data_IF_955643455249
#
_entry.id   IF_955643455249
#
_cell.length_a   1.000
_cell.length_b   1.000
_cell.length_c   1.000
_cell.angle_alpha   90.00
_cell.angle_beta   90.00
_cell.angle_gamma   90.00
#
_symmetry.space_group_name_H-M   'P 1'
#
loop_
_entity.id
_entity.type
_entity.pdbx_description
1 polymer ?
#
# COMPACT_ATOMS: atom_id res chain seq x y z
N UNK A 1 26.02 15.39 -19.90
CA UNK A 1 25.11 14.76 -20.85
C UNK A 1 24.99 13.51 -20.11
N UNK A 2 24.94 12.36 -19.17
CA UNK A 2 24.64 11.22 -18.79
C UNK A 2 23.37 10.72 -18.36
N UNK A 3 22.48 10.97 -19.63
CA UNK A 3 20.93 10.43 -19.50
C UNK A 3 21.13 8.47 -19.84
N UNK A 4 20.88 7.53 -18.54
CA UNK A 4 20.74 6.18 -18.33
C UNK A 4 19.65 6.43 -18.90
N UNK A 5 19.00 5.29 -19.54
CA UNK A 5 17.49 5.38 -19.94
C UNK A 5 17.62 3.88 -19.81
N UNK A 6 17.57 3.46 -18.66
CA UNK A 6 17.43 2.21 -18.10
C UNK A 6 16.55 1.75 -17.37
N UNK A 7 16.11 2.78 -16.51
CA UNK A 7 15.25 2.97 -15.50
C UNK A 7 13.79 3.56 -15.73
N UNK A 8 13.24 2.72 -16.34
CA UNK A 8 11.70 3.00 -16.72
C UNK A 8 10.68 1.63 -16.85
N UNK A 9 10.73 0.96 -16.11
CA UNK A 9 9.52 0.34 -15.14
C UNK A 9 9.27 0.24 -13.69
N UNK A 10 8.26 1.33 -13.10
CA UNK A 10 8.14 0.94 -12.21
C UNK A 10 7.27 -0.05 -11.43
N UNK A 11 8.32 -0.87 -11.22
CA UNK A 11 7.86 -2.19 -9.89
C UNK A 11 7.19 -1.49 -8.74
N UNK A 12 5.69 -1.71 -8.42
CA UNK A 12 4.88 -1.59 -7.64
C UNK A 12 5.97 -1.49 -6.11
N UNK A 13 6.25 -0.97 -5.41
CA UNK A 13 7.12 -0.69 -4.21
C UNK A 13 6.50 -2.14 -3.48
N UNK A 14 7.32 -3.49 -3.39
CA UNK A 14 7.22 -4.63 -2.94
C UNK A 14 6.71 -4.69 -1.77
N UNK A 15 6.08 -3.66 -0.57
CA UNK A 15 6.31 -3.57 0.81
C UNK A 15 4.89 -4.44 1.69
N UNK A 16 3.68 -4.86 0.70
CA UNK A 16 3.11 -5.38 0.88
C UNK A 16 2.66 -6.79 -0.11
N UNK A 17 3.10 -7.83 0.26
CA UNK A 17 3.11 -9.24 -0.78
C UNK A 17 1.93 -9.83 -0.13
N UNK A 18 0.82 -10.61 -0.25
CA UNK A 18 0.25 -11.95 0.54
C UNK A 18 1.62 -13.11 0.70
N UNK A 19 1.07 -14.07 1.13
CA UNK A 19 2.55 -14.14 2.59
C UNK A 19 3.39 -15.16 2.08
N UNK A 20 4.50 -14.65 2.84
CA UNK A 20 5.43 -15.01 2.60
C UNK A 20 5.94 -16.83 2.57
N UNK A 21 4.82 -17.25 2.95
CA UNK A 21 5.09 -19.10 3.17
C UNK A 21 5.38 -19.35 1.79
N UNK A 22 4.61 -19.04 0.64
CA UNK A 22 5.34 -19.70 -0.44
C UNK A 22 6.92 -19.31 -1.03
N UNK A 23 6.98 -18.10 -0.83
CA UNK A 23 8.39 -17.92 -1.18
C UNK A 23 9.37 -18.78 -0.18
N UNK A 24 9.26 -18.53 1.15
CA UNK A 24 9.79 -19.62 2.34
C UNK A 24 9.94 -21.14 1.76
N UNK A 25 9.03 -21.60 1.42
CA UNK A 25 8.80 -23.04 1.12
C UNK A 25 9.64 -23.11 0.01
N UNK A 26 9.35 -22.73 -0.91
CA UNK A 26 10.36 -21.90 -2.16
C UNK A 26 12.23 -22.07 -2.30
N UNK A 27 12.43 -21.26 -1.31
CA UNK A 27 13.71 -20.95 -0.50
C UNK A 27 14.25 -22.12 -0.07
N UNK A 28 13.46 -22.78 0.94
CA UNK A 28 13.81 -24.05 1.68
C UNK A 28 13.96 -25.50 0.67
N UNK A 29 13.19 -25.38 -1.03
CA UNK A 29 13.30 -26.00 -1.84
C UNK A 29 14.80 -25.92 -2.09
N UNK A 30 14.95 -24.89 -2.36
CA UNK A 30 16.46 -24.49 -2.94
C UNK A 30 17.46 -24.41 -2.96
N UNK A 31 17.39 -24.34 -1.02
CA UNK A 31 18.28 -24.97 0.05
C UNK A 31 18.56 -26.17 0.04
N UNK A 32 17.77 -27.29 -0.18
CA UNK A 32 17.87 -28.75 -0.21
C UNK A 32 18.48 -28.95 -1.35
N UNK A 33 17.98 -28.48 -2.46
CA UNK A 33 18.36 -29.01 -4.04
C UNK A 33 20.05 -28.62 -4.19
N UNK A 34 20.58 -27.22 -3.57
CA UNK A 34 21.84 -27.18 -3.68
C UNK A 34 22.64 -27.56 -2.52
N UNK A 35 22.37 -27.87 -1.08
CA UNK A 35 22.62 -28.89 -0.20
C UNK A 35 24.04 -27.15 0.59
N UNK A 36 22.53 -26.29 0.36
CA UNK A 36 23.56 -24.79 0.73
C UNK A 36 23.62 -24.71 2.48
N UNK A 37 24.27 -24.31 2.74
CA UNK A 37 24.27 -23.44 4.34
C UNK A 37 23.65 -22.85 4.78
N UNK A 38 23.52 -21.70 3.53
CA UNK A 38 22.25 -20.78 3.51
C UNK A 38 22.00 -19.92 2.36
N UNK A 39 20.50 -19.77 1.84
CA UNK A 39 20.22 -19.92 0.53
C UNK A 39 19.22 -18.57 1.19
N UNK A 40 19.46 -17.37 0.93
CA UNK A 40 18.85 -16.13 0.93
C UNK A 40 18.30 -15.31 -0.58
N UNK A 41 16.88 -14.33 -0.32
CA UNK A 41 16.65 -13.47 -1.48
C UNK A 41 16.89 -12.29 -0.80
N UNK A 42 17.16 -11.46 -1.71
CA UNK A 42 16.86 -10.16 -1.21
C UNK A 42 16.12 -9.70 -2.41
N UNK A 43 15.71 -8.86 -1.95
CA UNK A 43 13.80 -7.64 -3.48
C UNK A 43 14.55 -6.22 -2.93
N UNK A 44 15.17 -5.52 -4.05
CA UNK A 44 15.23 -4.25 -4.22
C UNK A 44 13.52 -3.20 -3.77
N UNK A 45 13.96 -2.65 -2.50
CA UNK A 45 13.31 -1.56 -2.27
C UNK A 45 13.49 -0.31 -3.10
N UNK A 46 12.30 -0.05 -3.90
CA UNK A 46 12.27 1.23 -4.76
C UNK A 46 12.79 2.39 -4.05
N UNK A 47 11.70 2.51 -3.04
CA UNK A 47 11.99 3.96 -1.91
C UNK A 47 12.85 4.09 -1.26
N UNK A 48 13.30 2.75 -1.08
CA UNK A 48 14.48 3.52 0.03
C UNK A 48 15.87 3.45 -0.85
N UNK A 49 15.87 2.63 -2.18
CA UNK A 49 17.02 2.19 -2.72
C UNK A 49 18.04 1.53 -2.07
N UNK A 50 17.06 -0.02 -1.79
CA UNK A 50 18.11 -1.05 -0.78
C UNK A 50 17.32 -2.14 -1.24
N UNK A 51 18.49 -2.91 -0.99
CA UNK A 51 18.19 -4.55 -0.88
C UNK A 51 17.68 -4.84 0.05
N UNK A 52 16.61 -5.45 0.79
CA UNK A 52 16.34 -6.01 2.06
C UNK A 52 16.43 -7.61 1.88
N UNK A 53 16.48 -8.23 2.92
CA UNK A 53 16.58 -9.67 3.56
C UNK A 53 15.04 -9.86 3.15
N UNK A 54 14.45 -10.34 2.39
CA UNK A 54 12.76 -10.83 1.73
C UNK A 54 13.07 -12.67 3.29
N UNK A 55 13.42 -13.12 2.61
CA UNK A 55 13.25 -14.69 3.11
C UNK A 55 14.56 -15.27 3.29
N UNK A 56 14.67 -16.35 3.83
CA UNK A 56 16.12 -17.29 3.98
C UNK A 56 15.74 -18.66 4.82
N UNK A 57 16.67 -19.42 4.21
CA UNK A 57 16.85 -21.32 4.85
C UNK A 57 18.36 -20.80 5.00
N UNK A 58 18.35 -21.27 6.40
CA UNK A 58 20.13 -21.17 7.29
C UNK A 58 19.78 -21.98 8.33
N UNK A 59 21.46 -22.75 8.30
CA UNK A 59 22.09 -23.45 9.48
C UNK A 59 22.64 -22.91 10.73
N UNK A 60 22.88 -21.58 9.89
CA UNK A 60 23.52 -20.21 10.99
C UNK A 60 22.41 -19.86 11.79
N UNK A 61 23.05 -19.54 13.36
CA UNK A 61 22.36 -18.74 14.34
C UNK A 61 22.98 -17.31 14.38
N UNK A 62 23.10 -17.00 13.03
CA UNK A 62 23.98 -15.76 13.00
C UNK A 62 23.99 -14.83 11.74
N UNK A 63 22.55 -14.84 11.57
CA UNK A 63 21.73 -14.24 10.22
C UNK A 63 21.26 -12.95 10.71
N UNK A 64 21.90 -11.83 10.22
CA UNK A 64 21.14 -10.66 10.34
C UNK A 64 20.10 -10.25 9.78
N UNK A 65 18.75 -10.38 10.11
CA UNK A 65 17.16 -10.47 9.43
C UNK A 65 17.29 -9.01 9.09
N UNK A 66 17.31 -8.33 10.05
CA UNK A 66 17.21 -6.53 9.46
C UNK A 66 18.40 -5.97 8.68
N UNK A 67 19.13 -6.91 7.93
CA UNK A 67 20.01 -6.21 6.70
C UNK A 67 19.33 -5.90 5.80
N UNK A 68 19.85 -4.83 5.35
CA UNK A 68 19.67 -3.72 4.33
C UNK A 68 21.00 -3.03 3.94
N UNK A 69 20.90 -3.76 2.20
CA UNK A 69 22.31 -3.57 1.76
C UNK A 69 22.22 -2.07 0.33
N UNK A 70 23.31 -1.45 0.57
CA UNK A 70 23.57 -0.64 -1.09
C UNK A 70 23.30 -0.87 -2.09
N UNK A 71 22.86 -1.04 -3.50
CA UNK A 71 23.38 -1.52 -5.02
C UNK A 71 24.71 -1.17 -4.57
N UNK A 72 25.30 -2.37 -5.21
CA UNK A 72 27.19 -2.46 -5.26
C UNK A 72 27.88 -2.26 -3.84
N UNK A 73 27.44 -2.11 -2.85
CA UNK A 73 27.56 -2.43 -1.45
C UNK A 73 27.81 -4.19 -1.26
N UNK A 74 29.10 -5.07 -0.76
CA UNK A 74 28.87 -6.01 -0.85
C UNK A 74 28.68 -7.13 -2.11
N UNK A 75 29.38 -8.22 -2.35
CA UNK A 75 28.87 -8.95 -3.61
C UNK A 75 27.60 -9.49 -4.08
N UNK A 76 26.37 -9.01 -2.96
CA UNK A 76 25.03 -9.39 -3.33
C UNK A 76 24.39 -7.87 -3.80
N UNK A 77 25.08 -7.22 -3.51
CA UNK A 77 25.04 -5.18 -3.88
C UNK A 77 25.27 -5.13 -5.73
N UNK A 78 26.71 -6.12 -5.57
CA UNK A 78 27.40 -5.99 -6.83
C UNK A 78 26.39 -6.97 -8.16
N UNK A 79 25.80 -8.01 -8.11
CA UNK A 79 24.92 -9.17 -8.13
C UNK A 79 24.08 -8.02 -8.96
N UNK A 80 23.58 -7.34 -8.05
CA UNK A 80 22.14 -6.57 -8.37
C UNK A 80 22.68 -5.24 -9.04
N UNK A 81 23.52 -4.65 -8.95
CA UNK A 81 23.84 -3.69 -9.80
C UNK A 81 24.79 -4.00 -11.00
N UNK A 82 25.22 -5.33 -11.47
CA UNK A 82 25.81 -5.21 -12.64
C UNK A 82 24.93 -6.69 -13.60
N UNK A 83 23.56 -6.84 -13.08
CA UNK A 83 22.65 -8.20 -13.68
C UNK A 83 23.70 -9.26 -13.90
N UNK A 84 24.64 -9.56 -13.16
CA UNK A 84 25.39 -10.78 -13.40
C UNK A 84 25.50 -11.88 -12.40
N UNK A 85 25.68 -12.95 -12.74
CA UNK A 85 25.95 -14.18 -11.55
C UNK A 85 27.68 -13.69 -10.85
N UNK A 86 27.86 -14.25 -9.61
CA UNK A 86 28.84 -14.27 -8.90
C UNK A 86 28.84 -15.76 -8.09
N UNK A 87 29.88 -16.46 -8.87
CA UNK A 87 29.98 -18.14 -7.92
C UNK A 87 32.09 -17.68 -7.88
N UNK A 88 32.03 -17.61 -6.21
CA UNK A 88 33.53 -17.81 -5.62
C UNK A 88 33.77 -18.58 -5.08
N UNK A 89 34.95 -19.39 -5.80
CA UNK A 89 35.51 -20.67 -4.40
C UNK A 89 36.71 -20.28 -5.16
N UNK A 90 37.77 -20.29 -3.54
CA UNK A 90 37.64 -20.59 -2.31
C UNK A 90 37.19 -19.35 -1.97
N UNK A 91 36.28 -18.68 -0.79
CA UNK A 91 35.99 -17.49 -0.30
C UNK A 91 36.58 -17.51 1.33
N UNK A 92 37.92 -16.87 0.41
CA UNK A 92 38.95 -16.64 1.70
C UNK A 92 38.93 -15.52 2.47
N UNK A 93 37.38 -14.80 2.70
CA UNK A 93 37.27 -13.33 3.20
C UNK A 93 36.34 -13.72 4.30
N UNK A 94 36.24 -12.75 5.59
CA UNK A 94 35.27 -12.09 6.14
C UNK A 94 34.04 -12.31 5.82
N UNK A 95 33.23 -13.43 6.03
CA UNK A 95 31.69 -13.38 5.94
C UNK A 95 30.85 -12.19 6.11
N UNK A 96 31.23 -11.54 7.09
CA UNK A 96 30.76 -10.18 7.29
C UNK A 96 30.34 -8.99 6.40
N UNK A 97 31.60 -9.32 5.37
CA UNK A 97 31.68 -8.80 3.87
C UNK A 97 30.61 -8.89 3.16
N UNK A 98 29.55 -9.68 3.45
CA UNK A 98 28.36 -10.13 2.45
C UNK A 98 27.11 -9.56 3.31
N UNK A 99 27.20 -8.86 4.08
CA UNK A 99 26.53 -8.39 5.34
C UNK A 99 25.52 -9.11 5.36
N UNK A 100 25.48 -10.63 5.70
CA UNK A 100 24.15 -11.65 5.31
C UNK A 100 23.75 -11.56 7.34
N UNK A 101 25.70 -11.72 7.46
CA UNK A 101 25.80 -12.67 9.02
C UNK A 101 26.07 -11.46 10.01
N UNK A 102 25.73 -11.39 11.12
CA UNK A 102 26.45 -10.63 12.61
C UNK A 102 27.99 -11.36 13.11
N UNK A 103 28.14 -12.25 12.52
CA UNK A 103 29.70 -12.61 12.96
C UNK A 103 30.12 -13.33 11.57
N UNK A 104 31.87 -13.78 11.66
CA UNK A 104 32.37 -14.77 10.95
C UNK A 104 31.94 -16.32 10.98
N UNK A 105 31.22 -16.38 9.56
CA UNK A 105 30.39 -17.76 9.81
C UNK A 105 31.80 -18.99 8.86
N UNK A 106 32.83 -18.59 8.21
CA UNK A 106 33.91 -19.26 7.79
C UNK A 106 33.12 -20.02 6.44
N UNK A 107 32.40 -19.24 5.38
CA UNK A 107 31.99 -19.70 4.14
C UNK A 107 32.89 -19.50 3.70
N UNK A 108 33.30 -20.81 2.65
CA UNK A 108 34.41 -21.23 2.10
C UNK A 108 33.52 -20.73 0.39
N UNK A 109 32.20 -21.14 -0.48
CA UNK A 109 31.93 -20.76 -1.23
C UNK A 109 30.57 -20.44 -1.03
N UNK A 110 30.66 -19.12 -1.89
CA UNK A 110 29.43 -18.30 -2.20
C UNK A 110 28.83 -18.58 -3.71
N UNK A 111 27.59 -18.74 -3.81
CA UNK A 111 27.06 -18.43 -5.82
C UNK A 111 25.75 -17.32 -5.09
N UNK A 112 25.50 -15.97 -6.27
CA UNK A 112 24.68 -15.39 -6.52
C UNK A 112 23.82 -15.23 -8.20
N UNK A 113 22.66 -15.05 -7.79
CA UNK A 113 22.58 -15.02 -9.56
C UNK A 113 21.38 -13.29 -9.21
N UNK A 114 21.28 -12.93 -10.43
CA UNK A 114 19.88 -11.59 -10.01
C UNK A 114 18.77 -12.64 -10.05
N UNK A 115 17.64 -12.16 -9.75
CA UNK A 115 16.21 -12.11 -9.83
C UNK A 115 15.71 -10.96 -10.32
N UNK A 116 15.95 -11.34 -11.72
CA UNK A 116 15.48 -9.60 -12.38
C UNK A 116 16.30 -8.70 -12.05
N UNK A 117 15.62 -7.26 -12.12
CA UNK A 117 15.77 -5.90 -11.80
C UNK A 117 15.36 -6.35 -10.39
N UNK A 118 14.19 -6.83 -9.86
CA UNK A 118 13.75 -6.86 -8.61
C UNK A 118 14.55 -7.69 -7.32
N UNK A 119 15.37 -7.88 -7.15
CA UNK A 119 16.44 -8.52 -5.93
C UNK A 119 17.30 -9.96 -6.56
N UNK A 120 17.98 -10.66 -5.80
CA UNK A 120 19.30 -11.50 -5.74
C UNK A 120 18.57 -12.62 -5.05
N UNK A 121 18.92 -13.42 -5.83
CA UNK A 121 18.77 -14.86 -5.12
C UNK A 121 20.52 -15.48 -4.87
N UNK A 122 20.95 -15.61 -3.69
CA UNK A 122 22.18 -16.13 -3.24
C UNK A 122 22.06 -17.88 -2.56
N UNK A 123 23.09 -18.56 -2.53
CA UNK A 123 23.64 -19.16 -1.98
C UNK A 123 24.91 -19.71 -1.66
N UNK A 124 25.40 -19.86 -0.15
CA UNK A 124 26.45 -20.24 0.54
C UNK A 124 27.07 -21.76 1.66
N UNK A 125 28.12 -21.71 1.20
CA UNK A 125 28.81 -23.37 2.26
C UNK A 125 29.44 -23.06 2.60
N UNK A 126 29.92 -23.54 4.20
CA UNK A 126 31.49 -23.86 4.77
C UNK A 126 32.44 -25.10 4.11
N UNK A 127 31.56 -25.36 2.58
CA UNK A 127 33.03 -26.09 1.87
C UNK A 127 33.43 -25.46 0.85
N UNK A 128 34.46 -25.77 0.44
CA UNK A 128 35.30 -25.03 -0.60
C UNK A 128 35.02 -25.73 -2.22
N UNK A 129 34.64 -25.20 -3.28
CA UNK A 129 34.41 -25.71 -4.64
C UNK A 129 33.01 -26.49 -4.97
N UNK A 130 32.13 -26.11 -3.85
CA UNK A 130 31.18 -26.76 -4.03
C UNK A 130 29.75 -26.81 -5.45
N UNK A 131 29.80 -25.10 -5.53
CA UNK A 131 29.15 -24.72 -6.04
C UNK A 131 29.81 -25.01 -8.29
N UNK A 132 29.12 -25.57 -8.82
CA UNK A 132 29.87 -26.10 -10.12
C UNK A 132 29.07 -25.27 -11.22
N UNK A 133 28.97 -24.63 -12.33
CA UNK A 133 28.39 -24.35 -13.88
C UNK A 133 26.72 -24.56 -13.63
N UNK A 134 26.49 -26.08 -13.29
CA UNK A 134 25.58 -26.93 -13.23
C UNK A 134 24.82 -26.60 -11.78
N UNK A 135 25.21 -26.20 -10.68
CA UNK A 135 24.64 -25.44 -9.58
C UNK A 135 23.98 -23.74 -10.16
N UNK A 136 24.88 -23.63 -10.32
CA UNK A 136 24.86 -21.61 -10.99
C UNK A 136 23.71 -22.12 -12.45
N UNK A 137 23.53 -23.17 -13.18
CA UNK A 137 22.40 -22.81 -13.93
C UNK A 137 21.28 -23.25 -13.14
N UNK A 138 21.51 -24.09 -12.50
CA UNK A 138 20.13 -24.59 -11.00
C UNK A 138 19.33 -23.72 -10.58
N UNK A 139 20.62 -22.71 -9.90
CA UNK A 139 20.09 -21.42 -8.93
C UNK A 139 19.58 -20.30 -9.94
N UNK A 140 19.99 -20.06 -11.29
CA UNK A 140 19.41 -18.90 -12.24
C UNK A 140 18.17 -19.53 -12.82
N UNK A 141 17.67 -20.51 -13.05
CA UNK A 141 16.70 -21.25 -13.05
C UNK A 141 15.48 -21.18 -12.02
N UNK A 142 16.09 -21.57 -10.74
CA UNK A 142 15.11 -21.15 -9.51
C UNK A 142 15.02 -19.39 -9.63
N UNK A 143 16.04 -18.42 -10.10
CA UNK A 143 15.55 -17.24 -10.08
C UNK A 143 14.74 -16.55 -10.50
N UNK A 144 14.77 -17.41 -11.89
CA UNK A 144 13.44 -17.03 -13.42
C UNK A 144 12.03 -17.35 -12.32
N UNK A 145 12.02 -18.62 -11.48
CA UNK A 145 10.80 -18.98 -10.99
C UNK A 145 10.26 -18.39 -9.58
N UNK A 146 11.59 -17.52 -8.72
CA UNK A 146 10.83 -16.56 -8.18
C UNK A 146 10.44 -15.42 -8.54
N UNK A 147 11.12 -14.77 -9.91
CA UNK A 147 10.50 -13.88 -10.81
C UNK A 147 9.07 -13.76 -10.82
N UNK A 148 8.69 -14.97 -11.34
CA UNK A 148 8.07 -15.44 -11.72
C UNK A 148 6.75 -15.31 -10.56
N UNK A 149 6.97 -15.99 -9.40
CA UNK A 149 6.09 -16.20 -8.66
C UNK A 149 6.11 -14.38 -7.89
N UNK A 150 6.87 -13.65 -7.66
CA UNK A 150 7.14 -12.53 -7.38
C UNK A 150 5.97 -11.64 -8.30
N UNK A 151 5.98 -11.54 -9.74
CA UNK A 151 5.11 -11.19 -10.73
C UNK A 151 3.42 -11.74 -10.67
N UNK A 152 3.04 -12.84 -10.37
CA UNK A 152 1.98 -13.27 -10.18
C UNK A 152 1.33 -12.98 -8.92
N UNK A 153 2.10 -12.57 -7.83
CA UNK A 153 1.40 -11.69 -6.75
C UNK A 153 1.29 -10.73 -6.59
N UNK A 154 1.78 -9.80 -7.54
CA UNK A 154 2.02 -8.47 -7.99
C UNK A 154 0.53 -7.80 -8.89
N UNK A 155 0.81 -8.53 -10.02
CA UNK A 155 -0.66 -9.10 -10.73
C UNK A 155 -2.14 -9.03 -10.10
N UNK A 156 -1.86 -10.48 -9.22
CA UNK A 156 -3.36 -10.60 -8.24
C UNK A 156 -3.55 -9.56 -7.43
N UNK A 157 -2.56 -8.61 -6.97
CA UNK A 157 -3.09 -7.56 -5.85
C UNK A 157 -3.37 -5.93 -6.67
N UNK A 158 -2.72 -5.96 -7.89
CA UNK A 158 -3.87 -4.86 -8.82
C UNK A 158 -5.00 -5.79 -9.33
N UNK A 159 -5.12 -7.08 -9.34
CA UNK A 159 -6.42 -7.37 -10.18
C UNK A 159 -7.37 -7.41 -9.32
N UNK A 160 -7.22 -7.59 -7.73
CA UNK A 160 -8.23 -7.45 -6.61
C UNK A 160 -8.23 -6.09 -5.98
N UNK A 161 -7.53 -5.13 -6.51
CA UNK A 161 -7.85 -3.90 -6.10
C UNK A 161 -8.66 -3.03 -7.16
N UNK A 162 -8.93 -3.46 -8.57
CA UNK A 162 -9.68 -2.97 -9.52
C UNK A 162 -11.13 -3.92 -9.17
N UNK A 163 -11.01 -5.13 -8.90
CA UNK A 163 -12.47 -5.92 -8.41
C UNK A 163 -12.67 -5.45 -7.46
N UNK A 164 -12.42 -4.62 -6.46
CA UNK A 164 -12.77 -4.39 -5.39
C UNK A 164 -13.54 -2.48 -5.67
N UNK A 165 -12.61 -1.82 -6.42
CA UNK A 165 -13.46 -0.78 -6.99
C UNK A 165 -14.61 -0.76 -8.09
N UNK A 166 -14.23 -2.08 -8.56
CA UNK A 166 -15.89 -2.03 -9.73
C UNK A 166 -16.97 -2.88 -8.72
N UNK A 167 -16.39 -3.71 -8.29
CA UNK A 167 -18.33 -3.91 -6.80
C UNK A 167 -18.37 -2.69 -6.33
N UNK A 168 -17.36 -1.58 -6.01
CA UNK A 168 -17.83 -0.68 -5.48
C UNK A 168 -18.78 0.51 -6.16
N UNK A 169 -18.19 0.54 -7.25
CA UNK A 169 -18.99 1.52 -8.57
C UNK A 169 -20.17 0.64 -8.28
N UNK A 170 -20.80 -0.38 -9.06
CA UNK A 170 -21.73 -2.11 -9.10
C UNK A 170 -23.00 -1.13 -7.70
N UNK A 171 -22.45 -1.38 -6.67
CA UNK A 171 -22.87 -1.41 -5.37
C UNK A 171 -23.44 -0.02 -5.58
N UNK A 172 -22.84 0.88 -5.62
CA UNK A 172 -23.33 2.83 -5.73
C UNK A 172 -23.90 2.64 -6.81
N UNK A 173 -24.08 2.57 -8.07
CA UNK A 173 -25.09 2.72 -8.96
C UNK A 173 -26.48 1.57 -9.30
N UNK A 174 -26.08 0.75 -8.27
CA UNK A 174 -27.31 -0.25 -7.57
C UNK A 174 -27.95 0.08 -6.66
N UNK A 175 -27.54 1.04 -5.91
CA UNK A 175 -28.55 1.75 -5.23
C UNK A 175 -28.89 3.19 -5.23
N UNK A 176 -28.49 3.44 -6.46
CA UNK A 176 -28.58 5.07 -7.29
C UNK A 176 -29.66 5.02 -8.05
N UNK A 177 -30.47 3.64 -8.85
CA UNK A 177 -30.96 3.46 -9.63
C UNK A 177 -32.20 2.95 -8.91
N UNK A 178 -32.38 2.34 -7.94
CA UNK A 178 -33.45 1.77 -6.69
C UNK A 178 -34.32 2.90 -5.96
N UNK A 179 -35.42 2.40 -6.46
CA UNK A 179 -36.90 3.92 -5.88
C UNK A 179 -36.37 3.76 -4.03
N UNK A 180 -36.46 4.32 -3.44
CA UNK A 180 -36.34 4.43 -2.23
C UNK A 180 -36.62 5.82 -1.80
N UNK A 181 -36.51 6.16 -0.48
CA UNK A 181 -36.76 7.11 0.21
C UNK A 181 -35.33 7.67 0.60
N UNK A 182 -35.29 8.96 0.74
CA UNK A 182 -34.10 9.63 0.76
C UNK A 182 -33.21 9.52 1.93
N UNK A 183 -33.25 9.07 3.16
CA UNK A 183 -33.13 8.75 4.46
C UNK A 183 -31.89 7.81 3.85
N UNK A 184 -33.24 6.33 3.50
CA UNK A 184 -32.54 4.98 3.00
C UNK A 184 -31.49 5.35 2.18
N UNK A 185 -31.74 5.64 1.35
CA UNK A 185 -30.50 6.09 0.28
C UNK A 185 -29.24 6.64 0.84
N UNK A 186 -29.34 7.54 1.91
CA UNK A 186 -27.80 8.17 2.42
C UNK A 186 -27.62 7.01 3.25
N UNK A 187 -28.03 6.16 4.24
CA UNK A 187 -27.63 5.30 5.38
C UNK A 187 -26.70 4.33 4.26
N UNK A 188 -27.40 3.64 3.33
CA UNK A 188 -27.00 2.82 2.00
C UNK A 188 -25.51 3.23 1.86
N UNK A 189 -25.52 4.14 1.02
CA UNK A 189 -24.30 4.71 0.19
C UNK A 189 -23.55 4.97 1.10
N UNK A 190 -23.69 5.80 2.68
CA UNK A 190 -22.56 6.01 3.20
C UNK A 190 -21.83 4.97 3.83
N UNK A 191 -22.96 3.84 4.35
CA UNK A 191 -22.16 2.28 4.41
C UNK A 191 -21.50 1.40 3.38
N UNK A 192 -21.70 1.98 2.39
CA UNK A 192 -21.08 1.25 1.16
C UNK A 192 -20.04 1.96 0.74
N UNK A 193 -19.40 3.62 1.42
CA UNK A 193 -18.29 4.57 0.74
C UNK A 193 -17.65 4.13 1.97
N UNK A 194 -18.00 3.97 3.61
CA UNK A 194 -17.47 3.13 5.04
C UNK A 194 -16.58 1.98 4.58
N UNK A 195 -17.56 0.88 4.45
CA UNK A 195 -16.84 -0.14 4.01
C UNK A 195 -15.66 -0.37 3.18
N UNK A 196 -15.51 0.31 1.71
CA UNK A 196 -14.61 0.51 0.69
C UNK A 196 -13.51 1.16 0.84
N UNK A 197 -13.55 2.17 1.68
CA UNK A 197 -12.49 3.32 2.42
C UNK A 197 -11.73 2.22 4.02
N UNK A 198 -12.44 1.54 4.49
CA UNK A 198 -12.12 0.72 5.59
C UNK A 198 -12.14 1.88 6.72
N UNK A 199 -13.23 2.65 6.80
CA UNK A 199 -13.44 3.95 7.87
C UNK A 199 -14.77 3.66 9.23
N UNK A 200 -14.55 3.94 10.28
CA UNK A 200 -14.76 3.19 11.35
C UNK A 200 -16.61 4.74 11.05
N UNK A 201 -16.20 5.73 10.56
CA UNK A 201 -17.52 6.41 10.40
C UNK A 201 -17.84 7.32 9.00
N UNK A 202 -18.65 7.66 8.57
CA UNK A 202 -19.25 8.17 7.20
C UNK A 202 -20.48 9.00 7.64
N UNK A 203 -20.12 10.47 7.12
CA UNK A 203 -21.37 11.74 7.30
C UNK A 203 -21.52 12.19 6.17
N UNK A 204 -22.55 12.83 5.64
CA UNK A 204 -22.80 13.43 4.49
C UNK A 204 -23.29 14.81 5.02
N UNK A 205 -22.82 15.94 4.65
CA UNK A 205 -23.12 17.80 4.33
C UNK A 205 -23.28 17.78 3.60
N UNK A 206 -24.94 18.51 3.09
CA UNK A 206 -24.99 19.46 2.39
C UNK A 206 -24.98 20.88 2.45
N UNK A 207 -24.29 21.73 1.61
CA UNK A 207 -24.47 22.88 1.74
C UNK A 207 -26.14 24.00 1.00
N UNK A 208 -26.47 24.45 1.65
CA UNK A 208 -27.70 25.31 1.36
C UNK A 208 -27.46 26.37 -0.08
N UNK A 209 -27.83 27.04 -0.72
CA UNK A 209 -27.70 28.08 -1.83
C UNK A 209 -27.04 29.65 -1.29
N UNK A 210 -27.42 29.68 0.35
CA UNK A 210 -26.92 30.37 0.70
C UNK A 210 -25.53 29.76 1.36
N UNK A 211 -24.36 29.78 0.82
CA UNK A 211 -23.22 29.55 1.19
C UNK A 211 -22.42 30.01 2.45
N UNK A 212 -23.46 30.15 3.38
CA UNK A 212 -22.95 30.68 4.70
C UNK A 212 -22.78 29.86 5.97
N UNK A 213 -23.77 28.40 5.72
CA UNK A 213 -23.17 27.67 6.66
C UNK A 213 -23.99 25.81 5.95
N UNK A 214 -23.01 24.95 6.53
CA UNK A 214 -23.48 23.41 6.02
C UNK A 214 -24.07 22.82 7.05
N UNK A 215 -25.13 21.88 6.65
CA UNK A 215 -25.97 21.02 7.52
C UNK A 215 -25.80 19.49 7.43
N UNK A 216 -25.16 19.13 8.16
CA UNK A 216 -25.05 17.38 8.65
C UNK A 216 -26.55 16.84 8.40
N UNK A 217 -26.66 15.89 6.80
CA UNK A 217 -28.13 15.53 6.58
C UNK A 217 -28.21 13.80 7.23
N UNK A 218 -27.02 13.20 6.98
CA UNK A 218 -26.98 11.65 7.07
C UNK A 218 -25.15 11.46 8.05
N UNK A 219 -25.55 10.49 8.95
CA UNK A 219 -24.50 9.68 9.69
C UNK A 219 -24.22 8.05 9.54
N UNK A 220 -22.96 7.67 9.44
CA UNK A 220 -23.06 6.02 9.50
C UNK A 220 -21.90 5.33 10.16
N UNK A 221 -21.99 4.31 10.95
CA UNK A 221 -20.94 3.90 11.37
C UNK A 221 -20.93 4.28 13.31
N UNK A 222 -19.20 4.57 13.31
CA UNK A 222 -19.15 4.94 15.01
C UNK A 222 -19.43 6.28 15.56
N UNK A 223 -20.14 6.90 14.73
CA UNK A 223 -19.79 8.22 15.28
C UNK A 223 -20.96 8.95 15.98
N UNK A 224 -20.95 9.24 17.20
CA UNK A 224 -22.20 9.14 18.01
C UNK A 224 -22.53 10.92 18.29
N UNK A 225 -22.78 11.26 17.73
CA UNK A 225 -22.81 12.64 17.65
C UNK A 225 -24.40 13.62 17.17
N UNK A 226 -24.84 14.10 18.05
CA UNK A 226 -25.85 15.21 17.63
C UNK A 226 -25.83 15.78 16.60
N UNK A 227 -25.53 15.71 15.80
CA UNK A 227 -25.21 16.79 14.54
C UNK A 227 -26.33 16.60 13.38
N UNK A 228 -26.96 15.72 13.96
CA UNK A 228 -28.48 15.93 12.43
C UNK A 228 -28.94 17.04 12.96
N UNK A 229 -29.17 17.92 11.61
CA UNK A 229 -29.75 19.38 12.14
C UNK A 229 -29.08 20.77 12.92
N UNK A 230 -27.77 20.13 12.70
CA UNK A 230 -27.16 21.19 12.93
C UNK A 230 -26.02 22.02 12.06
N UNK A 231 -27.12 23.37 11.71
CA UNK A 231 -26.41 23.98 10.76
C UNK A 231 -24.71 24.35 11.46
N UNK A 232 -23.89 24.35 10.72
CA UNK A 232 -22.42 24.42 10.51
C UNK A 232 -22.27 25.40 9.97
N UNK A 233 -20.70 26.61 10.43
CA UNK A 233 -20.42 28.19 10.01
C UNK A 233 -19.34 27.12 8.70
N UNK A 234 -19.44 27.80 7.83
CA UNK A 234 -19.05 27.46 6.26
C UNK A 234 -16.92 26.58 6.29
N UNK A 235 -16.62 27.96 7.00
CA UNK A 235 -15.31 28.27 7.51
C UNK A 235 -15.30 27.26 8.60
N UNK A 236 -15.83 26.47 8.91
CA UNK A 236 -15.37 25.74 10.41
C UNK A 236 -14.80 24.26 9.89
N UNK A 237 -13.51 24.29 10.58
CA UNK A 237 -13.07 22.35 10.63
C UNK A 237 -12.71 22.11 8.97
N UNK A 238 -11.81 21.09 9.03
CA UNK A 238 -11.70 20.16 7.82
C UNK A 238 -13.04 19.70 6.95
N UNK A 239 -13.81 20.11 7.03
CA UNK A 239 -14.93 19.63 6.30
C UNK A 239 -15.66 21.28 5.50
N UNK A 240 -15.71 22.30 6.51
CA UNK A 240 -15.68 23.91 5.82
C UNK A 240 -14.11 23.55 5.26
N UNK A 241 -13.02 23.75 5.29
CA UNK A 241 -11.79 23.37 4.12
C UNK A 241 -12.24 22.86 3.12
N UNK A 242 -12.36 21.48 2.49
CA UNK A 242 -13.35 20.97 1.69
C UNK A 242 -14.58 21.98 1.18
N UNK A 243 -15.04 22.47 1.85
CA UNK A 243 -16.05 23.60 1.13
C UNK A 243 -15.15 24.47 0.14
N UNK A 244 -14.60 25.14 0.92
CA UNK A 244 -13.98 26.78 0.13
C UNK A 244 -13.07 26.06 -0.75
N UNK A 245 -12.49 25.12 -0.69
CA UNK A 245 -11.23 24.54 -1.52
C UNK A 245 -12.12 24.01 -2.77
N UNK A 246 -13.27 23.53 -2.35
CA UNK A 246 -13.85 22.40 -3.62
C UNK A 246 -13.29 21.19 -4.66
N UNK A 247 -11.90 20.89 -3.44
CA UNK A 247 -11.12 20.23 -3.13
C UNK A 247 -10.95 18.84 -2.59
N UNK A 248 -10.65 17.40 -2.59
CA UNK A 248 -10.32 16.38 -1.94
C UNK A 248 -9.72 16.98 -0.64
N UNK A 249 -9.70 16.41 0.07
CA UNK A 249 -8.81 16.94 1.51
C UNK A 249 -8.55 15.02 2.17
N UNK A 250 -7.22 14.55 1.70
CA UNK A 250 -7.29 13.16 2.50
C UNK A 250 -5.72 13.15 3.33
N UNK A 251 -6.22 13.07 4.57
CA UNK A 251 -5.87 13.19 5.70
C UNK A 251 -5.29 11.47 6.13
N UNK A 252 -3.93 10.86 5.77
CA UNK A 252 -3.53 9.32 5.78
C UNK A 252 -3.35 9.32 7.65
N UNK A 253 -2.61 10.24 8.39
CA UNK A 253 -2.61 10.14 9.66
C UNK A 253 -2.86 11.92 10.07
N UNK A 254 -3.16 11.78 11.04
CA UNK A 254 -3.97 13.32 12.14
C UNK A 254 -3.40 13.08 13.77
N UNK A 255 -2.97 13.76 14.16
CA UNK A 255 -2.90 13.95 15.76
C UNK A 255 -4.31 14.15 16.42
N UNK A 256 -5.02 13.30 17.14
CA UNK A 256 -5.80 13.98 17.94
C UNK A 256 -5.49 14.95 18.78
N UNK A 257 -6.32 16.25 19.03
CA UNK A 257 -6.13 17.09 19.69
C UNK A 257 -5.22 18.01 19.27
N UNK A 258 -4.81 18.42 18.16
CA UNK A 258 -4.03 19.59 17.66
C UNK A 258 -5.01 20.80 17.14
N UNK A 259 -5.11 21.53 17.91
CA UNK A 259 -6.04 22.76 17.32
C UNK A 259 -6.39 22.99 16.01
N UNK A 260 -5.45 22.76 14.76
CA UNK A 260 -5.76 22.69 13.50
C UNK A 260 -6.40 21.96 12.56
N UNK A 261 -6.50 20.39 13.34
CA UNK A 261 -7.06 19.53 12.73
C UNK A 261 -8.55 19.04 13.24
N UNK A 262 -9.32 20.12 13.44
CA UNK A 262 -10.72 19.39 13.78
C UNK A 262 -11.63 19.08 12.97
N UNK A 263 -12.61 18.43 12.52
CA UNK A 263 -13.51 17.68 11.67
C UNK A 263 -14.52 18.91 11.20
N UNK A 264 -15.19 19.52 12.68
CA UNK A 264 -16.23 20.59 12.67
C UNK A 264 -15.53 21.41 13.60
N UNK A 265 -15.24 21.62 15.04
CA UNK A 265 -15.11 22.13 15.89
C UNK A 265 -14.21 21.78 16.76
N UNK A 266 -13.22 22.94 17.27
CA UNK A 266 -12.44 22.56 18.39
C UNK A 266 -13.69 21.98 19.82
N UNK A 267 -13.18 20.48 20.32
CA UNK A 267 -13.95 19.90 21.05
C UNK A 267 -14.78 18.91 19.92
N UNK A 268 -15.08 19.13 19.04
CA UNK A 268 -16.11 17.76 18.48
C UNK A 268 -16.39 16.17 18.87
N UNK A 269 -16.90 15.57 18.64
CA UNK A 269 -16.86 14.04 19.27
C UNK A 269 -16.05 13.08 17.96
N UNK A 270 -15.44 14.24 17.36
CA UNK A 270 -14.81 13.49 16.05
C UNK A 270 -13.00 13.72 16.77
N UNK A 271 -12.78 14.06 17.66
CA UNK A 271 -11.47 14.48 18.02
C UNK A 271 -10.96 13.02 18.50
N UNK A 272 -11.33 12.25 18.45
CA UNK A 272 -10.38 10.57 18.72
C UNK A 272 -9.84 9.94 16.74
N UNK A 273 -10.40 11.02 16.18
CA UNK A 273 -10.05 10.19 14.60
C UNK A 273 -8.61 10.39 14.16
N UNK A 274 -7.90 9.33 13.79
CA UNK A 274 -6.30 9.58 13.16
C UNK A 274 -6.27 9.36 11.58
N UNK A 275 -7.61 9.43 10.68
CA UNK A 275 -7.56 9.56 9.44
C UNK A 275 -8.94 10.33 8.73
N UNK A 276 -8.72 10.97 7.69
CA UNK A 276 -9.80 11.32 7.23
C UNK A 276 -9.80 11.84 5.86
N UNK A 277 -10.64 11.49 5.19
CA UNK A 277 -11.44 11.96 3.65
C UNK A 277 -12.48 12.84 3.76
N UNK A 278 -12.22 14.17 3.38
CA UNK A 278 -13.38 14.83 2.78
C UNK A 278 -13.29 14.79 1.26
N UNK A 279 -14.44 14.57 0.93
CA UNK A 279 -15.00 15.01 -0.58
C UNK A 279 -15.64 15.73 -1.25
N UNK A 280 -15.34 16.83 -2.24
CA UNK A 280 -16.68 17.73 -2.00
C UNK A 280 -17.22 16.77 -3.50
N UNK A 281 -18.72 17.23 -3.43
CA UNK A 281 -19.39 16.79 -4.26
C UNK A 281 -20.38 17.49 -4.98
N UNK A 282 -19.73 17.69 -6.18
CA UNK A 282 -19.69 18.54 -7.53
C UNK A 282 -21.03 18.16 -8.35
N UNK A 283 -21.84 18.72 -9.51
CA UNK A 283 -22.82 18.43 -9.94
C UNK A 283 -22.79 19.68 -10.74
N UNK A 284 -21.97 19.55 -12.04
CA UNK A 284 -22.05 20.39 -13.19
C UNK A 284 -21.61 21.83 -12.56
N UNK A 285 -20.20 21.71 -11.71
CA UNK A 285 -19.48 22.42 -11.79
C UNK A 285 -19.63 23.17 -10.29
N UNK A 286 -20.81 22.95 -9.68
CA UNK A 286 -21.42 23.64 -8.70
C UNK A 286 -21.11 22.34 -7.29
N UNK A 287 -21.01 23.00 -6.43
CA UNK A 287 -20.59 22.22 -5.17
C UNK A 287 -22.33 22.24 -4.37
N UNK A 288 -22.12 21.13 -4.17
CA UNK A 288 -23.50 20.94 -3.14
C UNK A 288 -24.06 20.22 -1.99
N UNK A 289 -22.69 19.56 -1.50
CA UNK A 289 -22.06 19.08 -0.36
C UNK A 289 -20.84 18.15 -0.23
N UNK A 290 -20.49 18.07 1.19
CA UNK A 290 -18.94 17.15 1.40
C UNK A 290 -19.50 15.73 1.89
N UNK A 291 -19.09 14.37 1.05
CA UNK A 291 -18.92 13.22 1.89
C UNK A 291 -17.82 13.86 2.71
N UNK A 292 -17.89 12.85 4.09
CA UNK A 292 -16.71 12.85 5.14
C UNK A 292 -16.28 11.24 5.85
N UNK A 293 -15.26 10.74 5.32
CA UNK A 293 -14.93 9.40 5.96
C UNK A 293 -14.08 9.79 6.74
N UNK A 294 -13.83 8.48 7.82
CA UNK A 294 -13.07 9.20 9.18
C UNK A 294 -12.46 8.12 10.26
N UNK A 295 -11.17 7.38 10.41
CA UNK A 295 -10.69 6.64 11.00
C UNK A 295 -9.76 6.57 12.49
N UNK A 296 -10.42 5.69 13.43
CA UNK A 296 -9.75 5.97 14.69
C UNK A 296 -8.01 5.27 14.66
N UNK A 297 -7.77 4.67 13.19
CA UNK A 297 -6.48 3.94 12.97
C UNK A 297 -6.00 5.20 11.70
N UNK A 298 -4.65 5.06 11.64
CA UNK A 298 -3.85 5.57 10.08
C UNK A 298 -4.70 4.21 8.95
N UNK A 299 -4.43 5.33 8.22
CA UNK A 299 -4.51 4.37 6.61
C UNK A 299 -3.58 4.58 5.31
N UNK A 300 -3.48 3.48 4.76
CA UNK A 300 -2.98 3.82 3.37
C UNK A 300 -3.59 3.79 2.27
N UNK A 301 -4.69 4.63 2.03
CA UNK A 301 -5.55 4.61 1.08
C UNK A 301 -4.77 4.57 -0.48
N UNK A 302 -4.79 4.58 -1.64
CA UNK A 302 -3.89 4.04 -2.76
C UNK A 302 -4.90 5.68 -3.50
N UNK A 303 -4.59 5.99 -4.40
CA UNK A 303 -4.70 7.19 -5.42
C UNK A 303 -5.98 6.49 -5.96
N UNK A 304 -5.84 5.55 -6.32
CA UNK A 304 -7.27 4.94 -6.92
C UNK A 304 -8.28 4.52 -6.79
N UNK A 305 -8.30 4.50 -4.94
CA UNK A 305 -9.78 4.14 -4.14
C UNK A 305 -9.90 5.99 -3.94
N UNK A 306 -8.90 6.87 -3.61
CA UNK A 306 -9.64 8.06 -3.92
C UNK A 306 -10.43 8.54 -4.82
N UNK A 307 -9.48 8.47 -6.04
CA UNK A 307 -10.44 8.88 -7.04
C UNK A 307 -11.79 7.76 -7.43
N UNK A 308 -11.86 6.81 -7.26
CA UNK A 308 -13.39 5.63 -6.94
C UNK A 308 -14.49 6.31 -6.06
N UNK A 309 -13.96 7.13 -4.76
CA UNK A 309 -14.66 7.65 -3.59
C UNK A 309 -15.26 8.96 -4.34
N UNK A 310 -14.38 9.54 -5.17
CA UNK A 310 -14.56 11.16 -5.72
C UNK A 310 -15.50 10.96 -6.92
N UNK A 311 -15.71 9.71 -7.76
CA UNK A 311 -16.08 9.77 -9.19
C UNK A 311 -17.66 9.15 -8.47
N UNK A 312 -17.79 7.85 -7.11
CA UNK A 312 -19.30 7.96 -6.71
C UNK A 312 -19.81 9.02 -5.67
N UNK A 313 -19.29 10.35 -5.17
CA UNK A 313 -19.96 11.52 -4.71
C UNK A 313 -20.34 12.02 -5.59
N UNK A 314 -19.84 11.73 -7.10
CA UNK A 314 -20.38 12.56 -8.15
C UNK A 314 -21.78 11.59 -8.55
N UNK A 315 -22.00 10.40 -8.81
CA UNK A 315 -23.32 9.53 -8.90
C UNK A 315 -24.25 9.80 -7.48
N UNK A 316 -23.63 9.67 -6.12
CA UNK A 316 -24.14 9.74 -4.93
C UNK A 316 -25.10 11.46 -5.33
N UNK A 317 -24.42 12.77 -5.34
CA UNK A 317 -24.97 14.21 -5.52
C UNK A 317 -26.58 13.98 -6.35
N UNK A 318 -25.79 13.24 -7.44
CA UNK A 318 -26.86 13.58 -8.39
C UNK A 318 -27.94 12.47 -8.64
N UNK A 319 -27.73 11.48 -7.81
CA UNK A 319 -29.40 11.03 -6.97
C UNK A 319 -30.01 11.34 -5.91
N UNK A 320 -29.29 12.24 -5.01
CA UNK A 320 -29.94 12.89 -4.34
C UNK A 320 -30.55 13.87 -4.58
N UNK A 321 -30.16 15.13 -6.13
CA UNK A 321 -30.70 16.09 -6.30
C UNK A 321 -32.01 15.29 -6.87
N UNK A 322 -31.75 14.08 -7.42
CA UNK A 322 -33.08 13.67 -8.22
C UNK A 322 -34.32 13.15 -7.00
N UNK A 323 -34.00 12.67 -6.58
CA UNK A 323 -34.94 12.27 -4.98
C UNK A 323 -35.33 13.35 -4.06
N UNK A 324 -34.51 14.50 -4.35
CA UNK A 324 -35.07 15.53 -3.56
C UNK A 324 -36.28 16.44 -4.25
N UNK A 325 -36.02 16.33 -5.59
CA UNK A 325 -36.92 16.80 -6.59
C UNK A 325 -38.18 15.99 -7.21
N UNK A 326 -38.06 14.44 -6.45
CA UNK A 326 -39.51 13.85 -6.94
C UNK A 326 -40.26 13.87 -5.40
#
# INVERSE_FOLDING_TARGET
>A
MDDNPFFKMPFPALKETLSDDGLNELIQLISNVTESFTTALFLFDSVKNKLNLRCYHSLSLHINPDTQLQVGDSLIGWVAKNQRPVNIAPFDRDTRNLKLYLKDEKIKSFLAVPVGEVGVLCVDSKRNYVFTDKDQKILHDFSLLVLQVLQAQATAKIEKQQQTILEFFNHINTLSKKKQDLNQYYQRVLQCCRKFSNTDAAFLVLVPKKKDRYKVVALEGTLKAPLKKTFLPIDMGLTGWVIREEKPLVRRSMKPRNHKSYIFFPDDPCMHFQSYIGLPMLFFGKLYGVMNLVGHRENNWEDDEIQALTSAGQTIITSILYLMNL
#
